data_IF_557309809346
#
_entry.id   IF_557309809346
#
_cell.length_a   1.000
_cell.length_b   1.000
_cell.length_c   1.000
_cell.angle_alpha   90.00
_cell.angle_beta   90.00
_cell.angle_gamma   90.00
#
_symmetry.space_group_name_H-M   'P 1'
#
loop_
_entity.id
_entity.type
_entity.pdbx_description
1 polymer ?
#
# COMPACT_ATOMS: atom_id res chain seq x y z
N UNK A 1 14.53 -10.82 -0.80
CA UNK A 1 13.94 -9.64 -1.75
C UNK A 1 12.94 -9.95 -2.52
N UNK A 2 11.70 -9.70 -2.01
CA UNK A 2 10.41 -9.64 -3.17
C UNK A 2 11.30 -9.08 -4.75
N UNK A 3 11.41 -9.30 -5.42
CA UNK A 3 12.40 -8.24 -7.12
C UNK A 3 11.48 -7.15 -7.28
N UNK A 4 11.76 -6.63 -8.16
CA UNK A 4 10.82 -5.61 -8.89
C UNK A 4 9.92 -6.22 -9.36
N UNK A 5 10.07 -7.24 -10.04
CA UNK A 5 9.78 -8.37 -10.68
C UNK A 5 7.94 -8.64 -10.90
N UNK A 6 7.81 -8.50 -9.42
CA UNK A 6 6.41 -9.01 -9.00
C UNK A 6 5.40 -8.32 -9.00
N UNK A 7 5.79 -6.84 -9.09
CA UNK A 7 4.94 -5.47 -9.21
C UNK A 7 4.83 -5.43 -10.96
N UNK A 8 6.17 -5.48 -11.51
CA UNK A 8 5.78 -5.04 -13.19
C UNK A 8 5.24 -6.11 -13.67
N UNK A 9 5.21 -8.01 -13.71
CA UNK A 9 4.23 -8.98 -14.18
C UNK A 9 2.96 -8.53 -13.50
N UNK A 10 2.31 -7.87 -12.41
CA UNK A 10 1.45 -7.64 -12.32
C UNK A 10 0.73 -6.18 -12.71
N UNK A 11 1.29 -5.18 -12.95
CA UNK A 11 1.06 -3.88 -13.68
C UNK A 11 0.80 -4.67 -14.92
N UNK A 12 2.17 -5.33 -15.83
CA UNK A 12 1.59 -5.53 -17.40
C UNK A 12 0.74 -6.30 -17.59
N UNK A 13 0.21 -7.26 -16.64
CA UNK A 13 -1.02 -8.17 -16.57
C UNK A 13 -2.25 -7.51 -16.51
N UNK A 14 -2.44 -5.80 -15.95
CA UNK A 14 -3.65 -5.15 -15.73
C UNK A 14 -3.23 -4.19 -16.95
N UNK A 15 -2.41 -3.86 -17.35
CA UNK A 15 -2.19 -2.86 -18.52
C UNK A 15 -1.79 -3.55 -20.18
N UNK A 16 -2.60 -4.73 -19.79
CA UNK A 16 -2.25 -5.85 -21.47
C UNK A 16 -3.77 -5.31 -22.40
N UNK A 17 -4.76 -4.81 -21.91
CA UNK A 17 -6.33 -3.85 -22.61
C UNK A 17 -6.09 -2.43 -21.99
N UNK A 18 -6.63 -1.96 -22.60
CA UNK A 18 -6.96 -0.55 -22.63
C UNK A 18 -8.12 -0.57 -21.12
N UNK A 19 -9.20 -1.48 -21.32
CA UNK A 19 -10.18 -1.58 -19.89
C UNK A 19 -9.15 -1.87 -18.89
N UNK A 20 -8.64 -2.74 -18.81
CA UNK A 20 -7.40 -3.03 -17.49
C UNK A 20 -6.37 -1.60 -17.04
N UNK A 21 -6.25 -0.97 -18.58
CA UNK A 21 -5.22 0.35 -17.79
C UNK A 21 -6.34 1.41 -17.30
N UNK A 22 -7.22 1.62 -18.03
CA UNK A 22 -8.31 2.23 -17.38
C UNK A 22 -8.82 1.94 -16.00
N UNK A 23 -9.26 0.81 -15.79
CA UNK A 23 -9.40 0.45 -14.30
C UNK A 23 -8.31 0.46 -13.76
N UNK A 24 -6.96 0.30 -13.64
CA UNK A 24 -5.88 0.42 -12.39
C UNK A 24 -6.23 2.08 -12.34
N UNK A 25 -5.84 2.93 -13.21
CA UNK A 25 -5.92 3.90 -13.34
C UNK A 25 -7.17 4.62 -11.95
N UNK A 26 -8.09 4.15 -12.49
CA UNK A 26 -9.14 4.35 -11.79
C UNK A 26 -8.81 3.88 -9.97
N UNK A 27 -8.71 2.85 -10.31
CA UNK A 27 -8.33 2.58 -8.37
C UNK A 27 -7.11 3.50 -7.84
N UNK A 28 -6.27 3.63 -8.72
CA UNK A 28 -5.16 4.12 -8.39
C UNK A 28 -4.83 4.97 -7.76
N UNK A 29 -5.86 6.38 -8.82
CA UNK A 29 -6.18 7.88 -8.56
C UNK A 29 -7.52 7.35 -6.91
N UNK A 30 -7.82 6.75 -7.11
CA UNK A 30 -9.15 6.77 -5.39
C UNK A 30 -8.35 5.98 -4.40
N UNK A 31 -7.15 5.79 -4.69
CA UNK A 31 -6.33 4.41 -3.59
C UNK A 31 -5.44 6.29 -2.98
N UNK A 32 -5.17 7.37 -4.21
CA UNK A 32 -4.10 8.32 -3.56
C UNK A 32 -4.55 9.37 -2.71
N UNK A 33 -5.73 9.62 -3.30
CA UNK A 33 -7.02 10.85 -3.13
C UNK A 33 -8.06 10.08 -1.68
N UNK A 34 -7.11 9.72 -0.57
CA UNK A 34 -8.21 9.26 0.25
C UNK A 34 -7.05 9.80 1.78
N UNK A 35 -7.53 10.07 2.90
CA UNK A 35 -7.28 10.64 4.06
C UNK A 35 -6.54 9.27 4.73
N UNK A 36 -7.30 8.42 4.80
CA UNK A 36 -6.78 7.09 5.65
C UNK A 36 -5.60 6.64 4.68
N UNK A 37 -5.51 6.55 3.52
CA UNK A 37 -4.64 5.72 2.83
C UNK A 37 -3.57 6.67 2.80
N UNK A 38 -3.83 8.05 2.89
CA UNK A 38 -2.71 9.18 2.54
C UNK A 38 -1.96 8.75 3.90
N UNK A 39 -2.45 8.61 4.95
CA UNK A 39 -2.08 8.67 6.16
C UNK A 39 -1.04 7.27 6.51
N UNK A 40 -1.44 6.11 6.41
CA UNK A 40 -0.93 4.87 5.78
C UNK A 40 0.09 4.81 4.47
N UNK A 41 0.29 5.38 3.53
CA UNK A 41 1.58 5.67 2.85
C UNK A 41 2.67 6.68 3.77
N UNK A 42 1.82 7.98 4.37
CA UNK A 42 3.16 8.62 4.85
C UNK A 42 3.61 7.96 5.98
N UNK A 43 2.77 7.28 7.25
CA UNK A 43 3.81 6.48 7.93
C UNK A 43 4.85 5.20 7.43
N UNK A 44 4.61 4.53 6.51
CA UNK A 44 5.31 3.64 5.86
C UNK A 44 6.70 4.24 4.98
N UNK A 45 6.41 5.53 4.26
CA UNK A 45 7.28 6.61 3.88
C UNK A 45 8.47 6.52 4.94
N UNK A 46 7.93 6.98 6.26
CA UNK A 46 9.36 7.20 7.41
C UNK A 46 10.33 6.06 7.87
N UNK A 47 9.17 4.52 7.16
CA UNK A 47 9.85 3.73 8.29
C UNK A 47 10.47 2.61 7.41
N UNK A 48 11.56 2.02 8.01
CA UNK A 48 12.22 0.94 7.04
C UNK A 48 11.37 -0.57 6.80
N UNK A 49 10.67 -1.11 7.96
CA UNK A 49 9.85 -2.03 7.55
C UNK A 49 8.95 -2.07 8.91
N UNK A 50 7.39 -2.26 8.69
CA UNK A 50 6.74 -2.15 9.85
C UNK A 50 5.53 -3.35 9.76
N UNK A 51 5.24 -4.36 10.94
CA UNK A 51 3.98 -5.48 10.39
C UNK A 51 2.80 -4.18 10.62
N UNK A 52 1.64 -5.07 10.05
CA UNK A 52 0.36 -4.74 9.42
C UNK A 52 -0.32 -4.52 11.04
N UNK A 53 0.10 -4.95 12.05
CA UNK A 53 -0.62 -5.01 13.29
C UNK A 53 0.19 -3.74 13.87
N UNK A 54 1.44 -3.25 13.81
CA UNK A 54 1.60 -1.99 14.00
C UNK A 54 1.28 -0.86 13.78
N UNK A 55 1.27 -0.95 12.27
CA UNK A 55 0.56 0.02 11.50
C UNK A 55 -0.58 0.23 11.93
N UNK A 56 -1.85 -0.95 12.05
CA UNK A 56 -3.12 -0.68 12.89
C UNK A 56 -2.68 0.53 14.16
N UNK A 57 -1.74 -0.08 14.95
CA UNK A 57 -1.47 0.26 16.11
C UNK A 57 -1.11 1.83 16.55
N UNK A 58 -0.43 1.89 14.89
CA UNK A 58 -0.09 3.64 15.53
C UNK A 58 -1.70 4.29 15.04
N UNK A 59 -2.17 4.21 13.39
CA UNK A 59 -2.86 4.83 13.13
C UNK A 59 -3.99 5.01 14.19
N UNK A 60 -4.31 3.55 15.54
CA UNK A 60 -5.33 4.00 16.50
C UNK A 60 -4.84 4.91 17.79
N UNK A 61 -3.29 5.20 17.69
CA UNK A 61 -3.12 5.96 18.88
C UNK A 61 -3.16 7.02 18.37
N UNK A 62 -2.74 7.58 17.00
CA UNK A 62 -3.45 9.12 16.62
C UNK A 62 -4.66 9.00 16.05
N UNK A 63 -5.25 8.51 16.44
CA UNK A 63 -7.07 8.67 16.30
C UNK A 63 -7.47 8.48 14.90
N UNK A 64 -6.93 8.18 13.98
CA UNK A 64 -6.99 8.45 12.28
C UNK A 64 -8.08 6.78 12.30
N UNK A 65 -7.76 5.86 13.10
CA UNK A 65 -8.28 4.62 12.53
C UNK A 65 -8.53 3.90 14.14
N UNK A 66 -9.97 3.89 14.38
CA UNK A 66 -10.18 2.69 15.61
C UNK A 66 -10.38 1.60 15.40
N UNK A 67 -11.00 1.36 13.90
CA UNK A 67 -11.98 0.30 14.08
C UNK A 67 -11.03 -0.74 12.80
N UNK A 68 -10.51 -2.16 13.05
CA UNK A 68 -10.14 -3.14 12.18
C UNK A 68 -10.43 -3.16 11.08
N UNK A 69 -11.86 -3.17 11.15
CA UNK A 69 -12.55 -3.23 9.28
C UNK A 69 -12.27 -2.16 8.59
N UNK A 70 -12.02 -1.21 9.04
CA UNK A 70 -11.70 0.30 8.06
C UNK A 70 -10.29 -0.13 7.79
N UNK A 71 -9.59 -0.28 8.42
CA UNK A 71 -7.90 -0.07 8.77
C UNK A 71 -7.54 -0.71 7.33
N UNK A 72 -8.43 -2.63 7.36
CA UNK A 72 -8.48 -3.88 6.39
C UNK A 72 -8.64 -3.14 5.18
N UNK A 73 -10.19 -2.80 5.02
CA UNK A 73 -10.60 -1.65 3.91
C UNK A 73 -9.52 -1.36 3.06
N UNK A 74 -8.62 -0.10 3.75
CA UNK A 74 -8.22 1.06 3.27
C UNK A 74 -6.58 0.36 2.99
N UNK A 75 -6.62 -1.02 3.64
CA UNK A 75 -4.96 -1.42 3.29
C UNK A 75 -4.89 -2.32 2.09
N UNK A 76 -5.94 -3.17 2.13
CA UNK A 76 -6.68 -4.15 1.15
C UNK A 76 -6.96 -3.40 -0.21
N UNK A 77 -7.42 -1.90 -0.20
CA UNK A 77 -7.51 -0.88 -1.44
C UNK A 77 -6.01 -0.70 -1.95
N UNK A 78 -4.88 -0.36 -0.60
CA UNK A 78 -4.09 0.21 -1.20
C UNK A 78 -3.05 -0.99 -1.81
N UNK A 79 -3.33 -2.22 -1.40
CA UNK A 79 -2.48 -3.18 -2.31
C UNK A 79 -3.08 -3.20 -3.24
N UNK A 80 -4.59 -3.92 -3.52
CA UNK A 80 -5.22 -3.35 -4.62
C UNK A 80 -4.20 -2.57 -5.95
N UNK A 81 -4.10 -1.63 -5.77
CA UNK A 81 -3.87 -0.36 -5.94
C UNK A 81 -2.38 -0.59 -6.29
N UNK A 82 -1.44 -1.16 -6.05
CA UNK A 82 -0.34 -1.78 -6.06
C UNK A 82 0.21 -0.65 -5.53
N UNK A 83 0.25 0.71 -4.41
CA UNK A 83 1.21 1.46 -3.88
C UNK A 83 1.50 0.60 -2.40
N UNK A 84 1.52 -0.53 -2.01
CA UNK A 84 2.08 -1.49 -0.95
C UNK A 84 2.31 -3.13 -1.15
N UNK A 85 2.86 -3.45 -0.91
CA UNK A 85 3.32 -5.17 -0.76
C UNK A 85 3.44 -5.64 0.44
N UNK A 86 3.65 -6.65 0.96
CA UNK A 86 3.18 -7.69 2.12
C UNK A 86 4.66 -8.51 1.57
N UNK A 87 5.99 -8.06 2.18
CA UNK A 87 7.46 -8.85 1.91
C UNK A 87 7.60 -9.76 3.35
N UNK A 88 7.98 -11.05 2.95
CA UNK A 88 8.55 -12.33 4.09
C UNK A 88 9.78 -11.98 4.06
N UNK A 89 10.54 -11.64 5.37
CA UNK A 89 11.76 -11.48 5.93
C UNK A 89 12.15 -13.12 5.85
N UNK A 90 13.15 -13.72 5.22
CA UNK A 90 13.71 -15.22 5.04
C UNK A 90 14.02 -15.31 5.84
N UNK A 91 14.73 -14.98 6.97
CA UNK A 91 15.43 -15.70 8.12
C UNK A 91 14.74 -15.28 9.23
N UNK A 92 13.77 -14.62 9.75
CA UNK A 92 12.87 -14.31 10.60
C UNK A 92 11.25 -14.77 10.52
N UNK A 93 10.69 -15.21 9.38
CA UNK A 93 9.43 -15.46 8.89
C UNK A 93 8.66 -14.43 9.20
N UNK A 94 9.05 -13.20 9.74
CA UNK A 94 8.20 -12.09 9.60
C UNK A 94 7.29 -11.54 8.45
N UNK A 95 6.53 -11.63 8.48
CA UNK A 95 6.01 -10.30 7.56
C UNK A 95 5.81 -8.52 7.73
N UNK A 96 6.35 -7.81 6.80
CA UNK A 96 6.45 -6.41 6.98
C UNK A 96 5.93 -5.69 5.89
N UNK A 97 4.95 -4.81 5.77
CA UNK A 97 4.65 -4.01 4.91
C UNK A 97 5.38 -2.71 3.92
N UNK A 98 5.77 -3.20 2.74
CA UNK A 98 6.58 -2.13 2.01
C UNK A 98 5.59 -1.00 1.49
N UNK A 99 6.00 -0.17 0.90
CA UNK A 99 6.08 0.68 -0.15
C UNK A 99 6.34 0.72 -1.11
N UNK A 100 5.55 0.70 -2.80
CA UNK A 100 5.94 0.70 -3.41
C UNK A 100 6.48 2.15 -4.25
N UNK A 101 7.14 2.18 -5.54
CA UNK A 101 6.78 3.09 -6.37
C UNK A 101 6.14 4.27 -6.21
N UNK A 102 4.62 3.05 -6.87
CA UNK A 102 3.25 4.06 -7.37
C UNK A 102 2.85 4.64 -6.13
N UNK A 103 3.11 3.61 -4.51
CA UNK A 103 2.83 4.31 -2.96
C UNK A 103 3.99 5.81 -2.88
N UNK A 104 4.65 5.71 -3.08
CA UNK A 104 6.08 6.88 -2.92
C UNK A 104 5.39 8.22 -3.41
N UNK A 105 4.73 7.95 -4.55
CA UNK A 105 3.70 9.45 -4.87
C UNK A 105 3.16 10.37 -3.48
N UNK A 106 3.11 10.23 -2.51
CA UNK A 106 2.71 10.60 -1.33
C UNK A 106 3.92 11.73 -0.99
N UNK A 107 5.15 11.47 -1.32
CA UNK A 107 6.28 12.23 -0.64
C UNK A 107 6.09 13.20 -1.44
N UNK A 108 5.48 13.05 -2.68
CA UNK A 108 4.92 14.63 -3.96
C UNK A 108 3.83 15.45 -3.62
N UNK A 109 2.70 14.57 -2.61
CA UNK A 109 1.66 15.27 -2.70
C UNK A 109 1.38 15.59 -1.26
N UNK A 110 1.53 17.43 -1.27
CA UNK A 110 0.96 18.31 -0.05
C UNK A 110 -0.53 18.12 0.53
#
# INVERSE_FOLDING_TARGET
MPKESDFKTKFEELTKSIEGNRYYHDIYLKAVNHPIRREILRILSGVKQMSKEDLFSSLKKMKIVEDKSTFNYNFDYLKQALCIEIVEDSDLGKKYVKLTQSGKVIDFLE
#
